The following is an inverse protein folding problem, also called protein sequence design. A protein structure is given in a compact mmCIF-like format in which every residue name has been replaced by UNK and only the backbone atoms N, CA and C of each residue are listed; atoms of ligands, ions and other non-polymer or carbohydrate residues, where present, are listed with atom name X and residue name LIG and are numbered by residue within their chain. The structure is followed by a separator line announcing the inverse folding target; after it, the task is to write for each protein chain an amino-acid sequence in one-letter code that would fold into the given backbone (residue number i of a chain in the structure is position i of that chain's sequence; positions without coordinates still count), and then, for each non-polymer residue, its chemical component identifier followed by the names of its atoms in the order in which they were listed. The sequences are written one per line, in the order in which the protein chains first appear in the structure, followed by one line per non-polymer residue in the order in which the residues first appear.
data_IF_710471838135
#
_entry.id   IF_710471838135
#
_cell.length_a   1.000
_cell.length_b   1.000
_cell.length_c   1.000
_cell.angle_alpha   90.00
_cell.angle_beta   90.00
_cell.angle_gamma   90.00
#
_symmetry.space_group_name_H-M   'P 1'
#
loop_
_entity.id
_entity.type
_entity.pdbx_description
1 polymer ?
#
# COMPACT_ATOMS: atom_id res chain seq x y z
N UNK A 1 -19.64 -0.29 2.45
CA UNK A 1 -19.03 1.09 1.31
C UNK A 1 -17.45 1.17 0.96
N UNK A 2 -17.26 1.85 -0.07
CA UNK A 2 -15.79 1.83 -0.78
C UNK A 2 -15.01 2.60 0.35
N UNK A 3 -13.63 1.91 0.50
CA UNK A 3 -12.44 2.15 1.46
C UNK A 3 -11.18 2.74 0.83
N UNK A 4 -10.82 3.81 1.43
CA UNK A 4 -9.31 3.94 0.77
C UNK A 4 -8.38 4.08 1.69
N UNK A 5 -7.03 3.16 1.90
CA UNK A 5 -5.91 3.20 2.44
C UNK A 5 -5.01 4.19 1.88
N UNK A 6 -4.41 4.86 2.69
CA UNK A 6 -3.07 5.83 2.49
C UNK A 6 -1.89 5.57 3.40
N UNK A 7 -1.07 4.54 2.52
CA UNK A 7 0.42 4.37 3.49
C UNK A 7 1.52 5.06 3.08
N UNK A 8 2.41 5.80 4.03
CA UNK A 8 3.40 6.93 3.24
C UNK A 8 4.86 6.12 4.35
N UNK A 9 5.68 6.54 3.61
CA UNK A 9 6.94 6.15 3.81
C UNK A 9 7.90 7.54 3.60
N UNK A 10 9.41 7.92 4.38
CA UNK A 10 9.59 8.83 4.23
C UNK A 10 10.83 8.16 3.86
N UNK A 11 11.49 8.93 3.22
CA UNK A 11 13.46 8.31 2.42
C UNK A 11 14.17 8.10 3.79
N UNK A 12 15.20 7.59 3.93
CA UNK A 12 15.97 7.24 4.90
C UNK A 12 17.45 6.63 4.61
N UNK A 13 18.31 6.64 5.16
CA UNK A 13 19.35 5.87 4.73
C UNK A 13 19.01 3.85 4.43
N UNK A 14 17.96 4.03 5.36
CA UNK A 14 17.21 2.22 4.83
C UNK A 14 16.50 2.18 3.71
N UNK A 15 15.66 3.15 3.38
CA UNK A 15 14.88 3.25 2.54
C UNK A 15 15.26 4.50 1.60
N UNK A 16 15.54 4.19 0.81
CA UNK A 16 15.41 4.92 -1.11
C UNK A 16 14.34 4.53 -2.07
N UNK A 17 14.59 5.09 -2.97
CA UNK A 17 13.49 4.72 -4.22
C UNK A 17 13.99 3.33 -4.71
N UNK A 18 15.10 2.96 -4.90
CA UNK A 18 15.08 1.73 -5.52
C UNK A 18 15.33 0.58 -4.33
N UNK A 19 15.53 0.71 -2.91
CA UNK A 19 14.99 -0.20 -2.28
C UNK A 19 13.39 -0.64 -2.21
N UNK A 20 12.78 0.88 -2.05
CA UNK A 20 11.21 0.85 -1.81
C UNK A 20 10.80 -0.15 -3.34
N UNK A 21 11.08 0.49 -4.58
CA UNK A 21 10.42 -0.34 -5.60
C UNK A 21 11.18 -1.84 -5.56
N UNK A 22 11.94 -2.50 -5.24
CA UNK A 22 12.64 -3.74 -4.80
C UNK A 22 11.61 -4.52 -3.62
N UNK A 23 11.45 -3.97 -2.64
CA UNK A 23 10.83 -4.41 -1.84
C UNK A 23 9.39 -4.80 -2.17
N UNK A 24 8.57 -3.45 -2.89
CA UNK A 24 7.20 -4.02 -3.06
C UNK A 24 7.29 -4.94 -4.42
N UNK A 25 8.02 -4.78 -5.45
CA UNK A 25 7.99 -6.14 -6.49
C UNK A 25 8.42 -7.35 -5.55
N UNK A 26 9.19 -7.37 -4.62
CA UNK A 26 9.13 -9.10 -4.15
C UNK A 26 8.67 -9.58 -3.08
N UNK A 27 7.75 -8.17 -2.26
CA UNK A 27 6.75 -8.72 -1.77
C UNK A 27 5.23 -9.08 -2.66
N UNK A 28 5.02 -8.68 -3.62
CA UNK A 28 3.95 -8.98 -4.56
C UNK A 28 4.56 -10.01 -5.40
N UNK A 29 5.52 -9.90 -5.60
CA UNK A 29 5.73 -11.67 -6.75
C UNK A 29 5.12 -12.41 -6.48
N UNK A 30 4.69 -13.00 -7.52
CA UNK A 30 3.91 -14.27 -7.68
C UNK A 30 2.58 -14.12 -7.13
N UNK A 31 1.91 -12.77 -6.50
CA UNK A 31 0.83 -12.83 -6.00
C UNK A 31 -0.37 -12.25 -7.27
N UNK A 32 -1.82 -12.70 -6.84
CA UNK A 32 -2.76 -12.49 -7.18
C UNK A 32 -3.20 -11.10 -7.02
N UNK A 33 -3.90 -10.17 -7.35
CA UNK A 33 -4.89 -9.19 -7.10
C UNK A 33 -5.37 -9.28 -5.82
N UNK A 34 -5.72 -8.27 -4.88
CA UNK A 34 -5.99 -8.91 -3.71
C UNK A 34 -7.85 -9.04 -3.82
N UNK A 35 -8.44 -9.57 -3.25
CA UNK A 35 -10.08 -9.52 -2.96
C UNK A 35 -10.07 -8.32 -2.57
N UNK A 36 -11.32 -7.90 -3.35
CA UNK A 36 -12.22 -6.39 -2.97
C UNK A 36 -10.70 -5.11 -3.98
N UNK A 37 -9.47 -5.28 -4.18
CA UNK A 37 -9.34 -3.80 -4.60
C UNK A 37 -9.45 -3.27 -5.37
N UNK A 38 -10.10 -2.23 -5.66
CA UNK A 38 -10.82 -1.85 -6.58
C UNK A 38 -9.59 -1.02 -7.72
N UNK A 39 -8.29 -0.33 -7.07
CA UNK A 39 -7.09 0.26 -7.86
C UNK A 39 -6.25 0.87 -6.94
N UNK A 40 -4.94 0.83 -7.41
CA UNK A 40 -3.84 0.93 -6.81
C UNK A 40 -3.19 1.78 -7.16
N UNK A 41 -2.48 3.11 -6.48
CA UNK A 41 -1.67 4.15 -7.22
C UNK A 41 -0.47 3.98 -6.33
N UNK A 42 1.06 3.84 -6.40
CA UNK A 42 2.14 4.54 -6.20
C UNK A 42 2.88 5.39 -6.51
N UNK A 43 2.93 6.23 -5.71
CA UNK A 43 3.87 7.55 -6.28
C UNK A 43 4.74 7.40 -5.16
N UNK A 44 5.89 8.45 -5.80
CA UNK A 44 7.07 9.02 -5.20
C UNK A 44 7.10 10.47 -5.11
N UNK A 45 8.22 10.92 -4.01
CA UNK A 45 8.27 12.37 -4.18
C UNK A 45 9.73 12.88 -3.58
N UNK A 46 10.18 14.23 -3.47
CA UNK A 46 11.64 14.34 -2.76
C UNK A 46 11.65 13.56 -1.47
N UNK A 47 10.46 13.66 -0.87
CA UNK A 47 10.58 13.48 0.50
C UNK A 47 9.97 11.30 1.21
N UNK A 48 9.30 10.88 -0.25
CA UNK A 48 9.07 9.65 0.33
C UNK A 48 8.05 9.11 -0.55
N UNK A 49 7.51 7.82 -0.16
CA UNK A 49 6.68 7.11 -1.19
C UNK A 49 5.15 6.99 -0.36
N UNK A 50 4.35 7.06 -1.54
CA UNK A 50 2.72 6.90 -1.33
C UNK A 50 2.24 5.68 -1.94
N UNK A 51 1.69 4.44 -1.24
CA UNK A 51 0.76 3.63 -1.78
C UNK A 51 -1.12 4.00 -1.38
N UNK A 52 -1.46 4.32 -2.64
CA UNK A 52 -3.06 4.60 -2.09
C UNK A 52 -3.82 3.19 -2.89
N UNK A 53 -4.44 2.69 -1.99
CA UNK A 53 -5.44 1.62 -2.50
C UNK A 53 -6.99 1.84 -2.39
N UNK A 54 -7.92 1.55 -3.15
CA UNK A 54 -9.23 1.82 -3.21
C UNK A 54 -10.18 0.35 -3.13
N UNK A 55 -10.59 0.34 -2.01
CA UNK A 55 -11.02 -1.28 -1.53
C UNK A 55 -12.46 -1.29 -1.84
N UNK A 56 -13.33 -2.39 -2.34
CA UNK A 56 -15.00 -2.18 -2.06
C UNK A 56 -15.37 -2.47 -0.48
N UNK A 57 -14.59 -2.43 0.39
CA UNK A 57 -14.90 -2.42 1.80
C UNK A 57 -13.59 -2.08 2.40
N UNK A 58 -13.91 -1.52 3.89
CA UNK A 58 -13.08 -1.67 4.87
C UNK A 58 -12.42 -2.63 5.67
N UNK A 59 -13.35 -3.59 5.82
CA UNK A 59 -13.13 -5.40 5.83
C UNK A 59 -11.81 -5.98 4.95
N UNK A 60 -12.45 -5.48 3.74
CA UNK A 60 -11.47 -6.18 2.59
C UNK A 60 -10.14 -5.66 2.85
N UNK A 61 -9.68 -4.34 2.99
CA UNK A 61 -8.36 -3.81 3.48
C UNK A 61 -7.93 -4.20 4.54
N UNK A 62 -8.37 -4.28 5.56
CA UNK A 62 -7.86 -5.32 6.87
C UNK A 62 -7.52 -6.34 6.33
N UNK A 63 -8.01 -7.36 5.77
CA UNK A 63 -7.78 -8.52 5.36
C UNK A 63 -6.53 -8.52 4.55
N UNK A 64 -6.21 -8.25 3.94
CA UNK A 64 -5.00 -7.60 2.91
C UNK A 64 -4.12 -6.97 3.91
N UNK A 65 -4.19 -5.99 4.73
CA UNK A 65 -3.22 -6.15 5.49
C UNK A 65 -3.06 -6.94 6.51
N UNK A 66 -3.27 -7.62 6.87
CA UNK A 66 -2.91 -8.92 7.49
C UNK A 66 -2.78 -9.86 7.05
N UNK A 67 -2.84 -10.28 5.43
CA UNK A 67 -2.35 -11.53 5.00
C UNK A 67 -1.15 -10.94 4.20
N UNK A 68 -0.76 -9.50 3.90
CA UNK A 68 0.37 -9.31 3.31
C UNK A 68 1.36 -8.58 4.85
N UNK A 69 1.31 -8.67 5.51
CA UNK A 69 2.51 -8.09 6.57
C UNK A 69 3.49 -9.33 6.73
N UNK A 70 3.05 -10.48 6.60
CA UNK A 70 4.56 -11.93 6.53
C UNK A 70 5.24 -11.47 5.60
N UNK A 71 4.92 -10.91 4.07
CA UNK A 71 5.74 -10.72 3.06
C UNK A 71 6.35 -9.42 3.09
N UNK A 72 5.51 -8.69 3.49
CA UNK A 72 6.36 -7.03 4.16
C UNK A 72 7.90 -7.39 4.93
N UNK A 73 7.47 -8.19 6.20
CA UNK A 73 8.17 -8.36 6.69
C UNK A 73 9.63 -9.36 6.31
N UNK A 74 9.13 -10.05 5.55
CA UNK A 74 10.55 -11.10 5.11
C UNK A 74 11.23 -10.16 4.25
N UNK A 75 10.55 -9.28 3.96
CA UNK A 75 11.57 -8.14 2.55
C UNK A 75 12.12 -6.79 3.22
N UNK A 76 11.87 -6.86 4.99
CA UNK A 76 12.41 -6.13 5.61
C UNK A 76 12.19 -4.47 5.33
N UNK A 77 10.91 -4.30 5.00
CA UNK A 77 9.77 -3.18 4.83
C UNK A 77 9.72 -2.40 6.07
N UNK A 78 10.58 -1.29 6.03
CA UNK A 78 10.44 -0.16 7.53
C UNK A 78 8.77 -0.21 8.07
N UNK A 79 8.67 0.12 8.82
CA UNK A 79 7.23 0.85 9.27
C UNK A 79 6.74 1.71 8.60
N UNK A 80 5.42 2.28 8.01
CA UNK A 80 5.28 3.50 7.30
C UNK A 80 5.13 4.38 8.45
N UNK A 81 5.69 5.61 7.75
CA UNK A 81 5.76 6.72 9.07
C UNK A 81 3.86 7.54 9.20
N UNK A 82 2.91 6.84 8.46
CA UNK A 82 1.27 7.46 8.49
C UNK A 82 0.93 6.48 7.68
N UNK A 83 -0.78 5.99 8.55
CA UNK A 83 -1.01 5.34 7.44
C UNK A 83 -2.98 6.08 7.58
N UNK A 84 -3.48 6.02 6.83
CA UNK A 84 -5.07 7.18 6.60
C UNK A 84 -5.80 5.49 6.23
N UNK A 85 -6.56 5.88 6.87
CA UNK A 85 -8.21 4.70 5.90
C UNK A 85 -9.35 5.45 6.31
N UNK A 86 -10.01 5.67 5.51
CA UNK A 86 -11.66 6.26 5.73
C UNK A 86 -12.34 5.89 4.32
N UNK A 87 -13.60 6.60 4.45
CA UNK A 87 -14.78 5.95 3.66
C UNK A 87 -14.96 6.95 2.53
N UNK A 88 -14.74 6.22 1.53
CA UNK A 88 -15.12 7.20 0.12
C UNK A 88 -16.47 7.03 -0.05
N UNK A 89 -17.06 8.44 -0.61
CA UNK A 89 -17.67 8.70 -0.69
C UNK A 89 -18.35 9.16 -2.14
N UNK A 90 -17.47 9.37 -2.75
CA UNK A 90 -17.33 9.71 -4.35
C UNK A 90 -16.24 9.14 -5.27
N UNK A 91 -16.41 7.51 -5.83
CA UNK A 91 -15.50 7.13 -6.84
C UNK A 91 -16.07 6.92 -8.19
N UNK A 92 -14.62 7.96 -9.05
CA UNK A 92 -15.26 8.05 -10.39
C UNK A 92 -14.06 7.86 -11.38
N UNK A 93 -14.51 6.93 -12.08
CA UNK A 93 -13.48 6.29 -13.07
C UNK A 93 -14.08 6.97 -14.70
N UNK A 94 -13.13 7.77 -14.72
CA UNK A 94 -13.51 8.43 -16.83
C UNK A 94 -12.97 7.99 -17.49
#
# INVERSE_FOLDING_TARGET
MTYCTIVEFEWSESLDRERFAGMLDSAGAGQAVPEGRLSRIVGIDDTGARVIEVWRSGDDARKFAEQSAPSLSAVKMPAPTRVLGFEVTSYVVS
#
